data_IF_121821649037
#
_entry.id   IF_121821649037
#
_cell.length_a   1.000
_cell.length_b   1.000
_cell.length_c   1.000
_cell.angle_alpha   90.00
_cell.angle_beta   90.00
_cell.angle_gamma   90.00
#
_symmetry.space_group_name_H-M   'P 1'
#
loop_
_entity.id
_entity.type
_entity.pdbx_description
1 polymer ?
#
# COMPACT_ATOMS: atom_id res chain seq x y z
N UNK A 1 -15.07 12.20 21.64
CA UNK A 1 -14.82 11.63 22.79
C UNK A 1 -13.75 11.42 23.55
N UNK A 2 -13.58 11.54 24.55
CA UNK A 2 -12.01 11.58 25.29
C UNK A 2 -12.42 10.13 26.26
N UNK A 3 -11.28 9.12 26.04
CA UNK A 3 -11.12 8.05 27.56
C UNK A 3 -9.95 8.07 27.92
N UNK A 4 -9.50 8.33 29.13
CA UNK A 4 -8.42 8.38 29.82
C UNK A 4 -8.28 7.36 31.23
N UNK A 5 -7.66 6.22 30.46
CA UNK A 5 -7.68 5.21 31.42
C UNK A 5 -9.31 4.11 31.52
N UNK A 6 -9.44 2.65 32.06
CA UNK A 6 -10.17 2.44 32.56
C UNK A 6 -10.27 0.81 31.25
N UNK A 7 -11.55 0.58 31.21
CA UNK A 7 -11.86 -0.70 30.36
C UNK A 7 -13.05 0.39 29.15
N UNK A 8 -13.07 0.65 27.90
CA UNK A 8 -14.13 0.66 26.94
C UNK A 8 -14.80 -0.79 26.45
N UNK A 9 -15.63 -1.22 27.04
CA UNK A 9 -16.22 -2.71 26.16
C UNK A 9 -17.58 -2.84 25.36
N UNK A 10 -17.61 -2.63 24.02
CA UNK A 10 -18.82 -1.99 23.72
C UNK A 10 -19.03 -2.61 21.85
N UNK A 11 -19.97 -3.66 21.31
CA UNK A 11 -20.11 -4.33 20.26
C UNK A 11 -19.07 -2.89 19.06
N UNK A 12 -20.07 -1.84 18.87
CA UNK A 12 -19.24 -1.01 17.82
C UNK A 12 -18.76 0.71 18.43
N UNK A 13 -17.76 0.81 18.33
CA UNK A 13 -16.95 2.04 18.26
C UNK A 13 -17.00 2.96 17.05
N UNK A 14 -18.17 3.65 16.77
CA UNK A 14 -18.48 4.44 15.08
C UNK A 14 -18.58 6.56 15.87
N UNK A 15 -18.20 6.37 14.60
CA UNK A 15 -18.33 8.15 14.88
C UNK A 15 -18.74 8.78 13.09
N UNK A 16 -19.19 10.34 13.09
CA UNK A 16 -19.67 10.47 12.06
C UNK A 16 -21.13 10.30 11.49
N UNK A 17 -21.96 10.24 12.24
CA UNK A 17 -23.32 9.90 11.75
C UNK A 17 -24.04 11.08 11.18
N UNK A 18 -24.17 10.98 9.73
CA UNK A 18 -25.19 12.18 9.39
C UNK A 18 -26.94 11.99 9.18
N UNK A 19 -27.36 10.73 9.04
CA UNK A 19 -28.63 10.51 8.55
C UNK A 19 -28.75 10.60 6.92
N UNK A 20 -29.94 10.95 6.66
CA UNK A 20 -30.06 11.33 5.15
C UNK A 20 -29.91 13.07 5.85
N UNK A 21 -29.02 13.80 6.34
CA UNK A 21 -28.97 15.29 6.68
C UNK A 21 -28.34 15.57 5.56
N UNK A 22 -29.07 17.03 4.76
CA UNK A 22 -28.42 17.65 3.51
C UNK A 22 -27.10 18.10 4.24
N UNK A 23 -26.02 19.02 3.48
CA UNK A 23 -24.80 19.15 4.02
C UNK A 23 -24.03 19.35 5.41
N UNK A 24 -24.39 18.01 5.57
CA UNK A 24 -23.60 17.36 7.18
C UNK A 24 -22.21 17.55 6.91
N UNK A 25 -21.64 18.73 7.60
CA UNK A 25 -20.57 18.47 8.48
C UNK A 25 -19.85 18.46 9.85
N UNK A 26 -19.77 17.15 9.91
CA UNK A 26 -19.06 17.21 11.50
C UNK A 26 -17.73 16.35 11.26
N UNK A 27 -17.09 17.12 12.65
CA UNK A 27 -15.95 16.31 12.76
C UNK A 27 -15.15 15.85 14.05
N UNK A 28 -16.07 14.69 14.28
CA UNK A 28 -15.79 13.82 15.07
C UNK A 28 -14.57 13.47 15.72
N UNK A 29 -13.90 14.02 16.72
CA UNK A 29 -12.96 13.00 17.67
C UNK A 29 -12.83 12.34 18.39
N UNK A 30 -12.09 11.12 18.32
CA UNK A 30 -11.74 10.32 19.58
C UNK A 30 -10.15 10.15 19.83
N UNK A 31 -10.45 10.37 21.07
CA UNK A 31 -9.18 10.35 21.93
C UNK A 31 -9.14 9.17 23.25
N UNK A 32 -8.33 8.12 22.54
CA UNK A 32 -8.37 6.51 23.73
C UNK A 32 -7.03 6.79 24.12
N UNK A 33 -6.76 6.85 25.44
CA UNK A 33 -5.11 7.48 26.14
C UNK A 33 -5.18 6.60 28.07
N UNK A 34 -4.11 5.82 27.79
CA UNK A 34 -4.55 5.03 29.30
C UNK A 34 -5.32 3.77 29.06
N UNK A 35 -6.04 3.49 27.69
CA UNK A 35 -7.16 2.89 27.87
C UNK A 35 -7.31 1.05 27.28
N UNK A 36 -7.60 0.44 27.72
CA UNK A 36 -8.42 -1.22 27.23
C UNK A 36 -9.31 -1.30 26.28
N UNK A 37 -9.48 -1.26 25.25
CA UNK A 37 -10.79 -1.22 24.10
C UNK A 37 -10.85 -2.64 23.52
N UNK A 38 -11.91 -2.73 24.14
CA UNK A 38 -12.12 -4.49 23.38
C UNK A 38 -13.85 -3.83 22.94
N UNK A 39 -13.44 -4.31 21.02
CA UNK A 39 -15.06 -3.94 20.40
C UNK A 39 -14.73 -5.02 19.59
N UNK A 40 -16.07 -5.42 18.72
CA UNK A 40 -16.17 -5.76 17.44
C UNK A 40 -15.80 -4.79 16.38
N UNK A 41 -16.58 -3.87 16.34
CA UNK A 41 -16.18 -3.37 15.57
C UNK A 41 -15.82 -1.41 15.46
N UNK A 42 -14.61 -1.29 14.38
CA UNK A 42 -14.86 0.51 15.00
C UNK A 42 -14.98 0.87 13.46
N UNK A 43 -15.17 2.20 13.44
CA UNK A 43 -15.76 2.92 12.06
C UNK A 43 -15.73 4.38 12.41
N UNK A 44 -15.01 4.76 11.31
CA UNK A 44 -14.50 6.36 11.62
C UNK A 44 -15.42 7.57 10.43
N UNK A 45 -15.62 8.02 10.71
CA UNK A 45 -16.45 8.71 9.22
C UNK A 45 -17.66 8.06 8.88
N UNK A 46 -18.92 7.29 9.32
CA UNK A 46 -19.79 6.68 9.02
C UNK A 46 -20.40 7.23 7.73
N UNK A 47 -20.90 8.53 7.56
CA UNK A 47 -21.66 9.15 6.54
C UNK A 47 -20.83 10.18 5.74
N UNK A 48 -20.73 10.45 4.32
CA UNK A 48 -20.42 11.66 3.04
C UNK A 48 -20.76 12.81 4.30
N UNK A 49 -19.41 13.82 3.94
CA UNK A 49 -19.27 14.96 4.63
C UNK A 49 -18.82 15.05 6.39
N UNK A 50 -18.64 13.80 6.88
CA UNK A 50 -18.07 13.32 8.40
C UNK A 50 -16.55 13.86 8.12
N UNK A 51 -15.91 14.68 8.62
CA UNK A 51 -14.27 14.03 9.09
C UNK A 51 -14.01 13.81 10.27
N UNK A 52 -13.63 12.20 10.21
CA UNK A 52 -13.53 11.71 11.73
C UNK A 52 -11.59 12.16 12.35
N UNK A 53 -11.57 11.95 13.09
CA UNK A 53 -10.44 12.12 13.60
C UNK A 53 -10.73 10.61 14.92
N UNK A 54 -9.42 9.79 14.84
CA UNK A 54 -9.22 8.54 15.83
C UNK A 54 -7.85 8.68 16.16
N UNK A 55 -7.46 8.95 17.55
CA UNK A 55 -6.32 9.10 18.28
C UNK A 55 -6.31 7.89 19.42
N UNK A 56 -5.58 7.13 18.87
CA UNK A 56 -4.83 6.09 19.96
C UNK A 56 -3.67 5.95 20.20
N UNK A 57 -3.45 6.56 21.94
CA UNK A 57 -2.38 7.09 22.36
C UNK A 57 -1.69 6.28 22.99
N UNK A 58 -2.00 5.46 23.98
CA UNK A 58 -1.59 4.62 24.92
C UNK A 58 -3.00 4.04 25.56
N UNK A 59 -1.93 2.44 25.53
CA UNK A 59 -3.48 1.57 26.00
C UNK A 59 -3.23 0.36 24.92
N UNK A 60 -4.46 -0.73 25.02
CA UNK A 60 -4.26 -1.19 23.76
C UNK A 60 -5.74 -1.05 23.19
N UNK A 61 -5.92 -1.71 21.74
CA UNK A 61 -7.03 -1.96 21.07
C UNK A 61 -7.08 -3.76 20.97
N UNK A 62 -8.66 -4.05 20.85
CA UNK A 62 -8.90 -5.15 20.47
C UNK A 62 -10.25 -5.19 19.67
N UNK A 63 -10.37 -5.15 18.29
CA UNK A 63 -11.54 -5.32 17.11
C UNK A 63 -11.52 -6.74 16.89
N UNK A 64 -12.18 -7.22 17.14
CA UNK A 64 -12.13 -8.72 16.68
C UNK A 64 -13.71 -9.00 15.32
N UNK A 65 -13.90 -7.95 14.83
CA UNK A 65 -14.30 -7.46 13.53
C UNK A 65 -13.68 -6.94 12.61
N UNK A 66 -14.12 -5.45 12.06
CA UNK A 66 -13.46 -4.95 11.06
C UNK A 66 -13.15 -3.49 11.53
N UNK A 67 -11.61 -2.71 11.49
CA UNK A 67 -11.87 -1.41 12.06
C UNK A 67 -11.60 -0.55 10.44
N UNK A 68 -12.66 -0.01 10.18
CA UNK A 68 -12.56 1.10 9.08
C UNK A 68 -12.09 2.70 9.47
N UNK A 69 -11.10 2.99 8.53
CA UNK A 69 -11.30 4.54 8.37
C UNK A 69 -11.67 5.27 7.18
N UNK A 70 -12.24 6.31 7.31
CA UNK A 70 -12.86 6.56 6.08
C UNK A 70 -13.97 5.49 5.38
N UNK A 71 -15.05 5.54 6.22
CA UNK A 71 -16.16 4.40 5.82
C UNK A 71 -16.87 4.90 4.60
N UNK A 72 -17.28 6.22 4.92
CA UNK A 72 -18.49 6.61 3.80
C UNK A 72 -17.85 8.42 3.60
N UNK A 73 -17.32 8.76 4.89
CA UNK A 73 -16.53 9.98 4.80
C UNK A 73 -15.34 10.03 4.65
N UNK A 74 -14.41 11.13 5.32
CA UNK A 74 -13.23 11.26 5.35
C UNK A 74 -12.63 10.97 6.94
N UNK A 75 -11.61 10.31 6.96
CA UNK A 75 -10.81 10.23 8.23
C UNK A 75 -9.48 9.80 8.25
N UNK A 76 -8.77 10.41 9.69
CA UNK A 76 -7.45 10.38 9.69
C UNK A 76 -7.67 9.81 11.37
N UNK A 77 -6.80 8.31 11.16
CA UNK A 77 -6.20 7.62 12.27
C UNK A 77 -5.02 7.60 12.95
N UNK A 78 -4.46 7.59 14.17
CA UNK A 78 -3.38 7.70 14.80
C UNK A 78 -2.77 6.58 15.63
N UNK A 79 -1.74 5.51 15.43
CA UNK A 79 -2.05 4.28 16.75
C UNK A 79 -0.60 4.59 16.64
N UNK A 80 -0.37 5.04 17.97
CA UNK A 80 0.60 5.04 18.85
C UNK A 80 0.65 3.80 20.08
N UNK A 81 -0.50 3.01 19.95
CA UNK A 81 -0.81 2.08 21.15
C UNK A 81 -1.04 0.31 20.59
N UNK A 82 -0.78 -0.92 21.08
CA UNK A 82 -0.84 -1.84 19.91
C UNK A 82 -2.22 -2.21 19.80
N UNK A 83 -2.23 -2.73 18.34
CA UNK A 83 -4.06 -2.84 17.81
C UNK A 83 -3.64 -4.80 17.43
N UNK A 84 -4.99 -4.64 18.07
CA UNK A 84 -5.50 -6.51 17.59
C UNK A 84 -6.83 -6.27 16.88
N UNK A 85 -6.91 -7.12 16.08
CA UNK A 85 -7.71 -6.43 14.19
C UNK A 85 -8.71 -7.88 13.51
N UNK A 86 -9.16 -8.24 13.13
CA UNK A 86 -10.02 -9.16 12.34
C UNK A 86 -9.21 -8.33 11.01
N UNK A 87 -10.04 -7.14 10.96
CA UNK A 87 -9.28 -6.57 9.58
C UNK A 87 -9.28 -5.15 9.94
N UNK A 88 -8.48 -4.85 8.70
CA UNK A 88 -8.22 -3.18 8.90
C UNK A 88 -8.30 -2.60 7.52
N UNK A 89 -9.32 -1.83 7.41
CA UNK A 89 -9.67 -1.29 5.91
C UNK A 89 -9.17 0.52 5.84
N UNK A 90 -8.70 0.64 4.85
CA UNK A 90 -8.62 2.88 5.07
C UNK A 90 -9.41 2.60 3.66
N UNK A 91 -10.31 3.55 3.44
CA UNK A 91 -11.75 4.07 2.46
C UNK A 91 -11.88 2.56 1.58
N UNK A 92 -12.34 2.26 2.48
CA UNK A 92 -13.27 0.70 2.33
C UNK A 92 -14.35 0.99 1.75
N UNK A 93 -15.27 1.62 1.58
CA UNK A 93 -16.71 1.44 1.64
C UNK A 93 -15.92 2.72 0.21
N UNK A 94 -17.58 3.01 -0.13
CA UNK A 94 -18.03 3.81 -1.77
C UNK A 94 -17.63 5.45 -1.37
N UNK A 95 -16.78 6.45 -1.75
CA UNK A 95 -16.42 7.66 -1.93
C UNK A 95 -15.88 7.77 -0.44
N UNK A 96 -15.28 6.62 0.68
CA UNK A 96 -14.61 6.59 1.79
C UNK A 96 -13.40 7.19 1.46
N UNK A 97 -12.70 8.13 2.07
CA UNK A 97 -11.40 8.33 2.18
C UNK A 97 -10.79 8.79 4.12
N UNK A 98 -9.42 7.41 3.76
CA UNK A 98 -8.78 7.28 4.51
C UNK A 98 -7.79 7.31 4.82
N UNK A 99 -6.95 7.78 5.99
CA UNK A 99 -5.83 7.65 6.45
C UNK A 99 -5.42 7.53 8.09
N UNK A 100 -4.42 6.50 7.82
CA UNK A 100 -4.11 5.53 8.86
C UNK A 100 -2.35 5.89 9.04
N UNK A 101 -2.54 6.02 10.50
CA UNK A 101 -0.61 6.39 10.99
C UNK A 101 -0.30 5.12 12.20
N UNK A 102 0.43 4.24 11.57
CA UNK A 102 0.97 3.21 12.39
C UNK A 102 2.06 3.77 13.28
N UNK A 103 2.55 4.21 14.21
CA UNK A 103 3.51 4.26 15.23
C UNK A 103 3.61 3.01 16.57
N UNK A 104 2.88 1.93 16.42
CA UNK A 104 3.08 1.20 17.44
C UNK A 104 2.83 -0.33 16.24
N UNK A 105 2.62 -1.49 17.24
CA UNK A 105 2.25 -2.72 16.56
C UNK A 105 0.76 -3.43 15.99
N UNK A 106 0.64 -3.82 15.37
CA UNK A 106 -0.80 -3.84 14.85
C UNK A 106 -0.56 -5.51 14.17
N UNK A 107 -1.37 -6.34 15.04
CA UNK A 107 -1.49 -7.52 14.44
C UNK A 107 -2.38 -8.41 13.85
N UNK A 108 -3.33 -8.77 12.52
CA UNK A 108 -4.17 -9.19 12.16
C UNK A 108 -4.75 -10.54 12.38
N UNK A 109 -5.94 -11.13 12.72
CA UNK A 109 -6.45 -12.08 13.35
C UNK A 109 -6.68 -13.36 12.59
N UNK A 110 -7.08 -12.63 11.43
CA UNK A 110 -7.80 -13.19 10.63
C UNK A 110 -7.05 -13.93 9.34
N UNK A 111 -7.19 -14.77 8.49
CA UNK A 111 -6.48 -15.24 7.55
C UNK A 111 -6.79 -14.39 6.51
N UNK A 112 -5.63 -14.95 5.05
CA UNK A 112 -5.88 -14.50 3.92
C UNK A 112 -7.35 -13.99 3.57
N UNK A 113 -8.01 -12.78 2.90
CA UNK A 113 -8.78 -12.29 2.37
C UNK A 113 -8.19 -10.89 1.72
N UNK A 114 -9.08 -10.60 0.57
CA UNK A 114 -9.36 -9.17 -0.09
C UNK A 114 -9.38 -8.36 0.79
N UNK A 115 -10.29 -8.69 2.10
CA UNK A 115 -10.42 -7.60 2.93
C UNK A 115 -10.14 -7.39 4.20
N UNK A 116 -8.77 -8.81 4.50
CA UNK A 116 -7.90 -8.53 5.66
C UNK A 116 -7.06 -7.29 5.99
N UNK A 117 -6.46 -6.64 4.83
CA UNK A 117 -6.04 -5.41 5.27
C UNK A 117 -5.78 -5.04 3.87
N UNK A 118 -7.26 -3.73 3.70
CA UNK A 118 -7.52 -3.05 2.35
C UNK A 118 -7.09 -1.73 2.29
N UNK A 119 -6.70 -1.02 1.31
CA UNK A 119 -6.02 0.24 1.03
C UNK A 119 -6.87 0.87 -0.06
N UNK A 120 -7.79 1.59 0.05
CA UNK A 120 -8.32 1.90 -0.90
C UNK A 120 -9.45 1.42 -1.57
N UNK A 121 -9.89 0.21 -1.28
CA UNK A 121 -10.74 -0.84 -1.76
C UNK A 121 -12.58 -0.73 -2.75
N UNK A 122 -12.84 0.49 -2.15
CA UNK A 122 -14.09 0.98 -2.28
C UNK A 122 -14.18 1.53 -3.47
N UNK A 123 -15.40 1.76 -4.08
CA UNK A 123 -15.55 2.80 -5.47
C UNK A 123 -15.05 4.23 -4.96
N UNK A 124 -14.33 4.60 -5.81
CA UNK A 124 -14.26 6.36 -5.60
C UNK A 124 -13.57 6.43 -4.57
N UNK A 125 -13.11 5.26 -3.83
CA UNK A 125 -12.37 5.64 -2.86
C UNK A 125 -10.98 5.75 -2.44
N UNK A 126 -10.06 5.81 -1.55
CA UNK A 126 -8.82 6.85 -1.49
C UNK A 126 -8.73 5.98 0.02
N UNK A 127 -7.51 5.21 -0.03
CA UNK A 127 -7.03 5.01 1.14
C UNK A 127 -5.66 5.32 1.24
N UNK A 128 -4.67 5.36 2.61
CA UNK A 128 -3.50 5.82 3.08
C UNK A 128 -3.11 5.25 4.01
N UNK A 129 -1.95 4.30 3.82
CA UNK A 129 -1.43 3.85 5.39
C UNK A 129 0.13 4.47 5.26
N UNK A 130 0.70 4.79 6.17
CA UNK A 130 2.11 4.58 6.99
C UNK A 130 2.24 3.95 8.05
N UNK A 131 3.63 3.66 8.03
CA UNK A 131 4.03 2.42 8.90
C UNK A 131 5.30 3.37 9.52
N UNK A 132 5.11 3.97 10.24
CA UNK A 132 6.92 4.70 10.55
C UNK A 132 7.34 3.90 11.71
N UNK A 133 8.98 4.49 12.53
CA UNK A 133 9.95 3.75 12.62
C UNK A 133 9.44 3.11 13.71
N UNK A 134 10.22 1.93 14.39
CA UNK A 134 9.79 1.20 15.73
C UNK A 134 8.42 0.57 15.57
N UNK A 135 7.45 1.18 14.69
CA UNK A 135 6.21 0.51 14.22
C UNK A 135 6.59 -1.26 13.56
N UNK A 136 5.47 -1.94 13.90
CA UNK A 136 5.16 -2.98 13.05
C UNK A 136 3.68 -3.35 12.68
N UNK A 137 3.60 -3.73 11.41
CA UNK A 137 2.27 -4.62 10.72
C UNK A 137 2.13 -5.52 10.28
N UNK A 138 1.49 -6.87 10.88
CA UNK A 138 1.11 -7.97 10.33
C UNK A 138 -0.23 -8.52 9.40
N UNK A 139 0.11 -8.73 8.44
CA UNK A 139 -1.46 -9.41 7.89
C UNK A 139 -1.35 -10.25 7.09
N UNK A 140 -2.40 -11.16 6.89
CA UNK A 140 -2.26 -12.05 6.14
C UNK A 140 -2.31 -11.93 4.37
N UNK A 141 -3.06 -11.13 4.19
CA UNK A 141 -3.50 -10.53 3.30
C UNK A 141 -3.54 -8.67 3.05
N UNK A 142 -2.57 -8.45 2.39
CA UNK A 142 -2.51 -6.37 2.15
C UNK A 142 -2.74 -6.53 0.64
N UNK A 143 -3.50 -6.18 0.26
CA UNK A 143 -4.62 -5.20 -0.72
C UNK A 143 -4.17 -3.34 -1.01
N UNK A 144 -3.62 -3.14 -1.84
CA UNK A 144 -3.39 -1.92 -2.25
C UNK A 144 -3.56 -0.93 -3.27
N UNK A 145 -5.12 -0.23 -3.63
CA UNK A 145 -5.54 0.75 -4.48
C UNK A 145 -6.40 -0.74 -5.07
N UNK A 146 -7.71 -0.96 -4.44
CA UNK A 146 -9.03 -1.91 -5.31
C UNK A 146 -8.71 -3.35 -4.29
N UNK A 147 -10.08 -3.61 -3.73
CA UNK A 147 -10.31 -4.63 -3.33
C UNK A 147 -11.72 -4.87 -3.60
N UNK A 148 -12.62 -6.10 -3.69
CA UNK A 148 -14.20 -6.21 -3.81
C UNK A 148 -14.95 -5.73 -5.14
N UNK A 149 -16.15 -6.23 -5.27
CA UNK A 149 -16.63 -6.78 -6.30
C UNK A 149 -17.47 -5.22 -6.50
N UNK A 150 -17.81 -4.86 -7.38
CA UNK A 150 -18.76 -3.73 -7.93
C UNK A 150 -18.24 -2.87 -9.47
N UNK A 151 -18.45 -3.13 -10.38
CA UNK A 151 -17.99 -2.48 -11.66
C UNK A 151 -18.52 -1.14 -11.94
N UNK A 152 -17.42 -0.83 -12.12
CA UNK A 152 -17.64 0.96 -12.91
C UNK A 152 -16.52 1.90 -11.90
N UNK A 153 -15.55 2.13 -11.12
CA UNK A 153 -15.48 2.56 -10.36
C UNK A 153 -13.97 2.84 -10.16
N UNK A 154 -12.86 3.95 -9.86
CA UNK A 154 -11.91 4.20 -10.25
C UNK A 154 -11.59 4.26 -8.56
N UNK A 155 -10.46 3.53 -7.85
CA UNK A 155 -9.94 3.50 -6.67
C UNK A 155 -8.69 3.77 -6.33
N UNK A 156 -7.96 4.47 -5.25
CA UNK A 156 -6.87 4.42 -5.09
C UNK A 156 -6.63 4.56 -3.57
N UNK A 157 -4.55 3.30 -3.32
CA UNK A 157 -4.45 2.71 -2.44
C UNK A 157 -2.64 3.51 -2.50
N UNK A 158 -2.68 3.55 -0.96
CA UNK A 158 -1.13 4.06 -1.00
C UNK A 158 -0.55 3.11 0.46
N UNK A 159 0.38 2.31 -0.01
CA UNK A 159 1.02 2.04 1.21
C UNK A 159 2.33 2.91 1.40
N UNK A 160 2.84 3.60 2.45
CA UNK A 160 4.20 4.28 3.12
C UNK A 160 5.09 3.73 3.74
N UNK A 161 5.69 3.08 3.61
CA UNK A 161 7.01 2.25 4.99
C UNK A 161 7.82 3.29 4.85
N UNK A 162 8.36 4.33 5.75
CA UNK A 162 8.87 4.99 6.26
C UNK A 162 10.18 4.53 7.11
N UNK A 163 9.88 3.46 8.13
CA UNK A 163 10.22 2.64 9.08
C UNK A 163 9.98 1.39 9.51
N UNK A 164 10.34 1.05 9.89
CA UNK A 164 9.35 -0.39 10.91
C UNK A 164 9.70 -1.50 10.04
N UNK A 165 8.45 -2.83 10.49
CA UNK A 165 8.39 -3.65 9.80
C UNK A 165 6.68 -3.70 9.49
N UNK A 166 6.30 -4.27 7.83
CA UNK A 166 5.10 -4.54 7.47
C UNK A 166 5.52 -5.39 6.78
N UNK A 167 4.65 -6.66 7.15
CA UNK A 167 4.25 -8.26 6.84
C UNK A 167 3.21 -8.91 6.14
N UNK A 168 3.24 -8.73 4.87
CA UNK A 168 2.11 -9.82 4.53
C UNK A 168 2.66 -11.53 4.56
N UNK A 169 2.06 -12.08 5.23
CA UNK A 169 2.31 -13.40 5.41
C UNK A 169 1.61 -14.60 4.09
N UNK A 170 0.71 -14.26 3.81
CA UNK A 170 0.14 -15.10 2.16
C UNK A 170 -0.37 -14.19 1.03
N UNK A 171 -0.49 -12.81 0.96
CA UNK A 171 -1.22 -12.15 -0.01
C UNK A 171 -0.40 -10.59 0.12
N UNK A 172 0.26 -10.12 -1.09
CA UNK A 172 0.47 -9.02 -1.32
C UNK A 172 -0.04 -8.52 -2.99
N UNK A 173 -0.95 -7.65 -2.76
CA UNK A 173 -1.72 -7.27 -4.10
C UNK A 173 -2.03 -6.11 -4.43
N UNK A 174 -1.13 -5.33 -4.48
CA UNK A 174 -1.67 -3.90 -5.59
C UNK A 174 -2.21 -4.27 -7.15
N UNK A 175 -3.04 -3.25 -6.75
CA UNK A 175 -3.96 -3.22 -7.16
C UNK A 175 -4.96 -4.94 -7.94
N UNK A 176 -5.45 -5.21 -6.78
CA UNK A 176 -6.12 -6.59 -7.12
C UNK A 176 -7.76 -6.29 -6.82
N UNK A 177 -8.29 -5.79 -8.16
CA UNK A 177 -9.53 -5.55 -8.76
C UNK A 177 -10.26 -6.68 -9.24
N UNK A 178 -11.88 -6.97 -9.04
CA UNK A 178 -12.78 -7.82 -10.18
C UNK A 178 -13.77 -6.79 -10.53
N UNK A 179 -12.96 -4.89 -11.17
CA UNK A 179 -13.65 -4.41 -11.97
C UNK A 179 -12.90 -4.07 -13.27
N UNK A 180 -13.40 -3.74 -14.41
CA UNK A 180 -13.14 -3.50 -15.25
C UNK A 180 -12.38 -1.82 -15.63
N UNK A 181 -12.17 -0.98 -14.67
CA UNK A 181 -12.35 0.83 -14.38
C UNK A 181 -10.90 0.35 -14.45
N UNK A 182 -9.96 1.76 -14.34
CA UNK A 182 -8.39 1.78 -13.88
C UNK A 182 -8.37 2.06 -12.02
N UNK A 183 -7.28 1.80 -11.55
CA UNK A 183 -6.67 1.85 -10.41
C UNK A 183 -5.81 2.47 -10.21
N UNK A 184 -5.20 3.22 -9.18
CA UNK A 184 -3.97 3.32 -8.89
C UNK A 184 -3.71 3.00 -7.75
N UNK A 185 -2.61 2.13 -7.80
CA UNK A 185 -1.62 2.13 -6.43
C UNK A 185 -0.30 2.47 -6.06
N UNK A 186 0.27 3.06 -4.98
CA UNK A 186 1.62 3.38 -4.55
C UNK A 186 2.08 2.39 -3.53
N UNK A 187 3.24 1.84 -3.93
CA UNK A 187 3.97 1.37 -2.56
C UNK A 187 5.27 1.96 -2.39
N UNK A 188 5.48 2.84 -1.80
CA UNK A 188 7.15 2.91 -1.24
C UNK A 188 7.96 2.17 0.41
N UNK A 189 8.60 2.06 0.01
CA UNK A 189 9.23 1.57 0.93
C UNK A 189 10.91 2.52 1.18
N UNK A 190 10.62 3.50 1.64
CA UNK A 190 11.79 4.60 1.80
C UNK A 190 12.68 4.76 3.02
N UNK A 191 12.19 3.39 4.07
CA UNK A 191 12.65 3.31 5.22
C UNK A 191 12.09 1.77 5.45
N UNK A 192 12.92 1.30 6.43
CA UNK A 192 12.08 -0.04 7.03
C UNK A 192 12.18 -1.07 6.55
N UNK A 193 11.54 -2.46 6.02
CA UNK A 193 11.14 -4.08 5.28
C UNK A 193 9.69 -4.03 5.13
N UNK A 194 9.40 -4.38 3.88
CA UNK A 194 7.75 -5.40 3.30
C UNK A 194 8.43 -6.23 3.30
N UNK A 195 8.39 -7.35 4.13
CA UNK A 195 8.36 -8.62 4.09
C UNK A 195 7.41 -9.22 2.85
N UNK A 196 7.48 -9.40 1.83
CA UNK A 196 7.25 -10.16 1.10
C UNK A 196 6.82 -11.75 1.65
N UNK A 197 5.11 -12.41 0.89
CA UNK A 197 4.63 -14.02 1.66
C UNK A 197 6.28 -14.95 0.75
N UNK A 198 5.70 -16.06 1.81
CA UNK A 198 6.74 -17.42 1.43
C UNK A 198 5.37 -18.48 0.72
N UNK A 199 4.21 -18.57 0.94
CA UNK A 199 3.43 -18.99 0.35
C UNK A 199 2.28 -17.81 -0.03
N UNK A 200 1.46 -18.17 -0.76
CA UNK A 200 1.15 -17.60 -1.83
C UNK A 200 1.62 -16.65 -2.75
N UNK A 201 1.12 -15.15 -3.09
CA UNK A 201 1.80 -14.42 -4.16
C UNK A 201 1.99 -12.94 -3.64
N UNK A 202 3.20 -12.66 -3.93
CA UNK A 202 3.40 -11.09 -4.50
C UNK A 202 2.75 -10.72 -5.81
N UNK A 203 1.19 -10.30 -6.19
CA UNK A 203 1.13 -9.98 -7.48
C UNK A 203 0.20 -9.02 -7.87
N UNK A 204 1.09 -8.26 -8.31
CA UNK A 204 0.74 -7.14 -8.91
C UNK A 204 -0.05 -7.01 -10.31
N UNK A 205 -1.52 -5.89 -10.31
CA UNK A 205 -2.64 -5.93 -11.30
C UNK A 205 -2.78 -7.19 -11.69
N UNK A 206 -4.27 -7.88 -10.43
CA UNK A 206 -4.60 -8.92 -11.00
C UNK A 206 -5.50 -9.34 -11.79
N UNK A 207 -5.99 -7.90 -12.96
CA UNK A 207 -7.17 -8.58 -13.34
C UNK A 207 -6.87 -7.84 -15.43
N UNK A 208 -7.25 -9.07 -16.24
CA UNK A 208 -6.96 -8.32 -17.61
C UNK A 208 -8.19 -7.33 -17.86
N UNK A 209 -7.85 -5.85 -17.97
CA UNK A 209 -8.46 -5.24 -18.63
C UNK A 209 -8.80 -3.72 -18.08
N UNK A 210 -7.91 -3.37 -16.74
CA UNK A 210 -8.27 -2.23 -16.49
C UNK A 210 -7.70 -0.75 -16.14
N UNK A 211 -6.98 -0.77 -16.88
CA UNK A 211 -6.07 0.03 -17.23
C UNK A 211 -5.56 0.41 -15.59
N UNK A 212 -4.93 -0.59 -15.18
CA UNK A 212 -4.25 -0.46 -13.69
C UNK A 212 -2.87 0.04 -13.70
N UNK A 213 -2.90 0.82 -12.58
CA UNK A 213 -1.26 1.65 -12.66
C UNK A 213 -0.54 0.99 -11.47
N UNK A 214 0.47 0.58 -11.33
CA UNK A 214 1.06 -0.67 -9.83
C UNK A 214 2.55 0.46 -10.02
N UNK A 215 2.57 1.11 -9.02
CA UNK A 215 3.94 1.52 -8.90
C UNK A 215 4.59 1.21 -7.22
N UNK A 216 5.95 0.91 -7.55
CA UNK A 216 6.26 0.56 -6.32
C UNK A 216 7.88 1.10 -6.37
N UNK A 217 8.22 1.75 -5.05
CA UNK A 217 9.52 2.80 -5.14
C UNK A 217 10.14 2.09 -3.48
N UNK A 218 11.50 1.20 -3.69
CA UNK A 218 12.42 1.04 -2.97
C UNK A 218 13.44 2.47 -2.74
N UNK A 219 13.46 3.12 -1.68
CA UNK A 219 15.02 3.91 -1.50
C UNK A 219 15.62 3.99 -0.33
N UNK A 220 16.33 4.89 0.26
CA UNK A 220 16.72 4.94 1.23
C UNK A 220 17.43 4.52 1.49
N UNK A 221 17.21 3.26 3.26
CA UNK A 221 17.37 2.61 3.74
C UNK A 221 15.88 1.48 3.50
N UNK A 222 14.95 1.64 3.03
CA UNK A 222 13.81 0.80 2.47
C UNK A 222 14.48 -0.79 1.77
N UNK A 223 13.66 -1.47 2.45
CA UNK A 223 13.61 -2.90 2.07
C UNK A 223 12.64 -3.90 1.47
N UNK A 224 12.89 -4.22 0.42
CA UNK A 224 11.56 -5.25 -0.35
C UNK A 224 12.43 -7.13 0.17
N UNK A 225 12.39 -7.61 1.36
CA UNK A 225 12.64 -8.60 1.36
C UNK A 225 11.48 -9.96 1.32
N UNK A 226 11.85 -11.29 0.42
CA UNK A 226 11.31 -12.23 0.76
C UNK A 226 11.04 -12.90 1.94
N UNK A 227 10.04 -13.79 2.54
CA UNK A 227 9.64 -14.32 3.77
C UNK A 227 10.72 -15.79 3.74
N UNK A 228 11.37 -16.27 2.24
CA UNK A 228 11.61 -17.60 1.87
C UNK A 228 12.03 -17.55 0.14
N UNK A 229 12.43 -19.17 0.01
CA UNK A 229 12.44 -19.48 -1.51
C UNK A 229 11.44 -19.53 -1.99
N UNK A 230 10.28 -19.01 -1.89
CA UNK A 230 9.20 -19.32 -3.18
C UNK A 230 8.87 -17.54 -2.84
N UNK A 231 9.28 -16.90 -2.65
CA UNK A 231 8.84 -15.71 -2.69
C UNK A 231 8.88 -14.75 -3.72
N UNK A 232 8.69 -14.79 -5.06
CA UNK A 232 8.56 -14.10 -6.14
C UNK A 232 8.00 -12.73 -6.56
N UNK A 233 8.24 -12.01 -6.70
CA UNK A 233 6.92 -11.09 -7.52
C UNK A 233 6.79 -10.85 -8.88
N UNK A 234 5.13 -11.38 -9.20
CA UNK A 234 4.91 -10.86 -10.10
C UNK A 234 4.19 -9.61 -10.06
N UNK A 235 4.98 -8.83 -11.12
CA UNK A 235 5.39 -7.21 -11.34
C UNK A 235 4.28 -6.42 -12.29
N UNK A 236 3.22 -7.33 -12.81
CA UNK A 236 2.00 -6.85 -13.76
C UNK A 236 1.93 -8.53 -14.27
N UNK A 237 0.52 -8.91 -13.24
CA UNK A 237 -0.55 -10.32 -13.65
C UNK A 237 -1.34 -10.18 -15.08
N UNK A 238 -1.87 -8.86 -15.09
CA UNK A 238 -3.03 -8.23 -15.95
C UNK A 238 -2.23 -8.36 -17.46
N UNK A 239 -3.31 -8.35 -18.00
CA UNK A 239 -3.38 -7.76 -19.79
C UNK A 239 -3.34 -6.41 -20.39
N UNK A 240 -3.66 -5.95 -21.30
CA UNK A 240 -3.84 -4.77 -21.90
C UNK A 240 -2.93 -3.46 -21.22
N UNK A 241 -3.87 -2.06 -20.61
CA UNK A 241 -3.04 -1.17 -20.90
C UNK A 241 -2.57 -1.32 -19.26
N UNK A 242 -2.35 -2.36 -18.53
CA UNK A 242 -2.01 -2.38 -16.96
C UNK A 242 -0.17 -2.35 -16.75
N UNK A 243 0.00 -1.72 -15.90
CA UNK A 243 1.62 -1.20 -16.30
C UNK A 243 1.95 -1.47 -14.06
N UNK A 244 2.85 -2.50 -14.16
CA UNK A 244 3.51 -2.45 -13.24
C UNK A 244 4.94 -2.07 -12.78
N UNK A 245 5.19 -0.71 -12.46
CA UNK A 245 6.62 -0.47 -11.97
C UNK A 245 7.11 -0.84 -10.79
N UNK A 246 8.42 -0.77 -11.22
CA UNK A 246 9.30 -1.40 -9.77
C UNK A 246 11.30 -0.28 -9.95
N UNK A 247 10.63 0.70 -8.95
CA UNK A 247 11.99 1.27 -8.79
C UNK A 247 12.96 1.00 -8.27
N UNK A 248 13.68 0.71 -8.12
CA UNK A 248 15.22 0.60 -7.00
C UNK A 248 16.05 1.71 -7.13
N UNK A 249 15.85 2.65 -6.49
CA UNK A 249 16.25 3.73 -6.25
C UNK A 249 17.50 3.75 -5.02
N UNK A 250 18.05 4.34 -5.19
CA UNK A 250 19.63 4.58 -4.24
C UNK A 250 19.54 4.29 -2.78
N UNK A 251 20.34 3.26 -2.44
CA UNK A 251 20.32 2.93 -0.65
C UNK A 251 19.03 1.86 -0.75
N UNK A 252 18.31 1.66 -1.71
CA UNK A 252 17.29 0.63 -1.30
C UNK A 252 17.52 -0.87 -1.62
N UNK A 253 16.95 -1.42 -1.27
CA UNK A 253 16.68 -2.95 -1.53
C UNK A 253 15.83 -3.93 -1.85
N UNK A 254 15.71 -4.43 -2.81
CA UNK A 254 14.66 -5.89 -3.46
C UNK A 254 15.30 -6.98 -3.25
N UNK A 255 15.04 -7.94 -2.28
CA UNK A 255 15.60 -9.04 -2.14
C UNK A 255 14.65 -9.70 -2.23
N UNK A 256 14.49 -11.05 -3.50
CA UNK A 256 13.80 -11.94 -3.93
C UNK A 256 13.84 -13.01 -4.26
N UNK A 257 13.20 -13.98 -4.64
CA UNK A 257 13.69 -15.04 -5.55
C UNK A 257 13.51 -15.33 -7.01
N UNK A 258 12.38 -13.79 -7.36
CA UNK A 258 12.48 -13.62 -9.12
C UNK A 258 11.35 -12.52 -9.05
N UNK A 259 11.45 -11.62 -10.08
CA UNK A 259 10.91 -10.72 -10.75
C UNK A 259 10.43 -11.08 -11.84
N UNK A 260 9.70 -11.45 -11.96
CA UNK A 260 8.65 -11.45 -13.44
C UNK A 260 7.20 -10.94 -14.00
N UNK A 261 6.80 -11.16 -14.74
CA UNK A 261 5.15 -10.68 -15.30
C UNK A 261 4.65 -12.19 -16.01
N UNK A 262 3.49 -12.72 -15.83
CA UNK A 262 2.45 -12.87 -16.41
C UNK A 262 1.55 -12.25 -17.15
N UNK A 263 1.50 -11.18 -17.16
CA UNK A 263 1.16 -9.91 -18.32
C UNK A 263 2.05 -9.86 -19.50
N UNK A 264 1.93 -8.25 -20.11
CA UNK A 264 3.01 -7.86 -20.98
C UNK A 264 4.20 -7.49 -20.54
N UNK A 265 5.17 -7.67 -21.05
CA UNK A 265 6.30 -7.59 -20.64
C UNK A 265 6.85 -5.87 -20.99
N UNK A 266 6.13 -5.21 -21.76
CA UNK A 266 6.17 -3.51 -21.66
C UNK A 266 5.42 -2.97 -20.99
N UNK A 267 4.92 -3.82 -20.26
CA UNK A 267 4.21 -3.04 -19.29
C UNK A 267 4.66 -3.46 -17.69
N UNK A 268 6.14 -3.98 -17.63
CA UNK A 268 6.47 -4.64 -16.44
C UNK A 268 7.74 -4.13 -16.63
N UNK A 269 7.84 -3.30 -15.43
CA UNK A 269 9.14 -2.24 -15.87
C UNK A 269 9.87 -2.02 -14.70
N UNK A 270 11.17 -2.35 -14.61
CA UNK A 270 12.45 -2.53 -13.47
C UNK A 270 13.34 -1.38 -13.81
N UNK A 271 13.05 -0.50 -12.80
CA UNK A 271 14.08 0.79 -12.67
C UNK A 271 15.16 0.69 -11.67
N UNK A 272 16.38 0.13 -12.58
CA UNK A 272 17.81 0.25 -11.60
C UNK A 272 18.23 1.55 -11.59
N UNK A 273 18.10 2.02 -10.30
CA UNK A 273 19.07 3.53 -10.18
C UNK A 273 19.07 3.98 -8.83
N UNK A 274 20.66 3.23 -8.88
CA UNK A 274 21.93 3.30 -7.35
C UNK A 274 20.92 1.90 -6.29
N UNK A 275 20.29 1.16 -6.68
CA UNK A 275 19.27 0.01 -5.46
C UNK A 275 20.24 -1.20 -5.60
N UNK A 276 19.80 -1.72 -4.78
CA UNK A 276 20.38 -3.26 -4.44
C UNK A 276 19.24 -4.19 -5.06
N UNK A 277 19.55 -5.33 -6.29
CA UNK A 277 18.69 -5.82 -6.65
C UNK A 277 19.23 -7.74 -6.15
N UNK A 278 18.80 -8.11 -4.98
CA UNK A 278 19.70 -9.42 -4.30
C UNK A 278 18.79 -10.49 -3.86
N UNK A 279 19.66 -11.39 -4.61
CA UNK A 279 18.95 -12.69 -4.56
C UNK A 279 19.21 -13.28 -2.86
N UNK A 280 16.97 -13.54 -2.60
CA UNK A 280 16.85 -14.16 -1.62
C UNK A 280 16.86 -15.92 -1.64
N UNK A 281 17.05 -16.68 -2.65
CA UNK A 281 17.75 -18.18 -2.41
C UNK A 281 17.88 -18.11 -3.65
N UNK A 282 18.05 -19.44 -4.44
CA UNK A 282 18.46 -19.72 -5.68
C UNK A 282 17.15 -19.20 -6.63
N UNK A 283 17.58 -18.04 -8.05
CA UNK A 283 17.04 -17.82 -8.88
C UNK A 283 17.51 -18.38 -9.90
N UNK A 284 16.89 -19.11 -10.89
CA UNK A 284 17.10 -19.33 -12.09
C UNK A 284 17.00 -17.76 -12.78
N UNK A 285 16.09 -16.84 -12.56
CA UNK A 285 16.30 -15.73 -13.17
C UNK A 285 15.69 -14.70 -12.16
N UNK A 286 16.75 -13.77 -11.54
CA UNK A 286 16.34 -12.70 -10.30
C UNK A 286 15.62 -11.85 -11.24
N UNK A 287 15.61 -11.68 -12.45
CA UNK A 287 15.14 -10.46 -13.84
C UNK A 287 14.53 -11.49 -14.68
N UNK A 288 13.04 -11.82 -14.84
CA UNK A 288 12.98 -13.21 -16.03
C UNK A 288 12.84 -11.95 -17.17
N UNK A 289 12.97 -13.28 -18.20
CA UNK A 289 12.71 -11.86 -19.74
C UNK A 289 11.25 -11.71 -19.98
N UNK A 290 10.41 -12.07 -19.34
CA UNK A 290 8.84 -11.36 -19.26
C UNK A 290 9.50 -10.02 -18.37
N UNK A 291 10.42 -9.21 -18.39
CA UNK A 291 9.77 -7.59 -17.70
C UNK A 291 11.31 -7.12 -18.24
N UNK A 292 11.23 -6.10 -18.04
CA UNK A 292 12.46 -5.08 -19.23
C UNK A 292 12.66 -4.13 -17.79
N UNK A 293 14.45 -4.52 -18.10
CA UNK A 293 14.93 -3.87 -16.88
C UNK A 293 15.95 -2.16 -17.19
N UNK A 294 15.13 -1.28 -16.59
CA UNK A 294 15.74 -0.03 -17.49
C UNK A 294 16.98 0.31 -16.32
N UNK A 295 18.32 0.76 -16.77
CA UNK A 295 19.43 1.16 -15.98
C UNK A 295 19.47 2.83 -15.86
N UNK A 296 18.93 3.26 -15.16
CA UNK A 296 19.53 4.89 -15.22
C UNK A 296 20.59 5.44 -14.23
N UNK A 297 20.76 6.14 -14.55
CA UNK A 297 22.26 7.23 -14.25
C UNK A 297 22.68 6.38 -12.77
N UNK A 298 22.34 6.34 -11.84
CA UNK A 298 22.88 5.49 -10.41
C UNK A 298 23.04 4.51 -10.80
N UNK A 299 22.88 3.59 -12.04
CA UNK A 299 23.15 2.09 -12.37
C UNK A 299 22.72 0.87 -11.63
N UNK A 300 23.13 0.15 -11.70
CA UNK A 300 22.31 -1.18 -11.41
C UNK A 300 23.39 -2.26 -9.92
N UNK A 301 22.72 -2.29 -8.98
CA UNK A 301 24.25 -3.11 -8.16
C UNK A 301 23.23 -4.54 -8.45
N UNK A 302 23.84 -5.80 -8.08
CA UNK A 302 23.45 -7.04 -8.37
C UNK A 302 23.80 -7.84 -7.62
N UNK A 303 23.23 -8.64 -6.43
CA UNK A 303 23.88 -9.02 -5.20
C UNK A 303 23.07 -10.57 -5.33
N UNK A 304 24.24 -11.52 -6.07
CA UNK A 304 23.79 -12.82 -6.12
C UNK A 304 23.72 -13.60 -4.77
N UNK A 305 23.90 -12.80 -3.53
CA UNK A 305 23.97 -13.52 -2.36
C UNK A 305 24.88 -14.96 -2.43
N UNK A 306 25.54 -15.16 -2.68
CA UNK A 306 26.42 -16.76 -3.07
C UNK A 306 25.45 -17.39 -3.74
N UNK A 307 24.23 -17.07 -4.05
CA UNK A 307 23.57 -18.02 -5.41
C UNK A 307 24.06 -17.83 -6.59
N UNK A 308 23.95 -19.21 -7.20
CA UNK A 308 23.94 -18.98 -8.85
C UNK A 308 22.43 -18.77 -9.52
N UNK A 309 22.32 -17.32 -9.83
CA UNK A 309 21.42 -16.49 -10.41
C UNK A 309 21.97 -15.61 -11.46
N UNK A 310 21.11 -15.16 -12.35
CA UNK A 310 21.53 -14.65 -13.65
C UNK A 310 20.05 -13.29 -13.58
N UNK A 311 20.00 -12.56 -14.88
CA UNK A 311 19.50 -11.81 -14.95
C UNK A 311 19.20 -12.28 -16.93
N UNK A 312 17.92 -12.64 -16.86
CA UNK A 312 17.42 -12.90 -18.32
C UNK A 312 16.50 -11.88 -19.04
N UNK A 313 16.10 -10.69 -18.28
CA UNK A 313 15.52 -9.53 -18.54
C UNK A 313 16.45 -8.58 -19.95
N UNK A 314 15.46 -7.90 -20.93
CA UNK A 314 16.17 -7.17 -21.15
C UNK A 314 16.46 -5.97 -20.48
N UNK A 315 17.99 -5.56 -20.32
CA UNK A 315 18.06 -4.33 -20.11
C UNK A 315 18.70 -3.51 -21.18
N UNK A 316 18.19 -2.03 -20.77
CA UNK A 316 17.92 -0.77 -21.79
C UNK A 316 18.64 0.49 -21.30
N UNK A 317 19.06 1.33 -21.50
CA UNK A 317 19.31 2.59 -21.43
C UNK A 317 17.46 3.44 -21.16
N UNK A 318 17.07 3.79 -20.39
CA UNK A 318 15.80 4.83 -20.16
C UNK A 318 16.04 5.93 -21.73
N UNK A 319 14.28 5.50 -22.61
CA UNK A 319 14.16 6.66 -23.46
C UNK A 319 14.09 8.04 -22.64
N UNK A 320 14.97 9.25 -23.88
CA UNK A 320 14.73 10.52 -23.36
C UNK A 320 15.32 10.89 -21.95
N UNK A 321 15.62 12.66 -21.90
CA UNK A 321 15.74 12.53 -20.00
C UNK A 321 14.36 12.90 -19.64
N UNK A 322 14.67 11.86 -18.35
CA UNK A 322 13.63 11.79 -17.52
C UNK A 322 13.66 13.37 -16.83
N UNK A 323 12.26 13.63 -16.26
CA UNK A 323 11.03 14.48 -15.38
C UNK A 323 12.10 14.71 -14.07
N UNK A 324 12.64 16.44 -14.92
CA UNK A 324 13.80 16.68 -13.66
C UNK A 324 12.47 17.26 -12.67
N UNK A 325 11.41 17.73 -12.67
CA UNK A 325 10.74 18.40 -12.17
C UNK A 325 9.33 18.72 -12.27
N UNK A 326 8.12 18.31 -11.80
CA UNK A 326 7.19 19.30 -11.83
C UNK A 326 6.61 20.41 -10.96
N UNK A 327 6.55 21.32 -11.24
CA UNK A 327 6.28 22.73 -10.72
C UNK A 327 4.91 22.34 -10.48
N UNK A 328 4.43 22.79 -8.93
CA UNK A 328 3.19 23.06 -8.45
C UNK A 328 3.26 24.36 -8.60
N UNK A 329 2.41 25.65 -9.27
CA UNK A 329 2.76 27.00 -9.21
C UNK A 329 1.38 27.30 -7.89
N UNK A 330 0.59 26.44 -7.36
CA UNK A 330 0.41 26.77 -6.04
C UNK A 330 0.39 24.99 -5.87
N UNK A 331 0.55 24.65 -4.28
CA UNK A 331 0.66 23.76 -3.53
C UNK A 331 -0.64 23.42 -3.02
N UNK A 332 -1.13 22.44 -3.54
CA UNK A 332 -2.31 22.06 -2.52
C UNK A 332 -2.02 21.46 -0.93
N UNK A 333 -3.23 21.78 0.02
CA UNK A 333 -2.83 22.21 1.37
C UNK A 333 -3.98 21.30 1.55
N UNK A 334 -4.32 20.69 3.34
CA UNK A 334 -5.25 19.72 3.49
C UNK A 334 -5.25 18.19 3.53
N UNK A 335 -4.57 17.82 3.14
CA UNK A 335 -4.15 16.50 2.58
C UNK A 335 -4.11 15.49 4.21
N UNK A 336 -4.49 14.54 4.01
CA UNK A 336 -4.59 13.60 5.10
C UNK A 336 -3.37 12.55 5.14
N UNK A 337 -3.33 12.02 3.70
CA UNK A 337 -1.90 11.28 3.34
C UNK A 337 -1.77 11.75 2.14
N UNK A 338 -0.46 11.04 1.65
CA UNK A 338 -0.02 10.82 -0.02
C UNK A 338 -0.71 11.10 -1.02
N UNK A 339 -1.36 12.16 -1.74
CA UNK A 339 -2.00 12.42 -2.90
C UNK A 339 -1.60 11.04 -3.73
N UNK A 340 -2.56 10.84 -4.82
CA UNK A 340 -1.89 10.26 -6.00
C UNK A 340 -2.20 11.25 -7.25
N UNK A 341 -1.16 11.66 -7.57
CA UNK A 341 -0.76 12.40 -8.83
C UNK A 341 -0.49 11.22 -9.46
N UNK A 342 -1.49 11.54 -11.12
CA UNK A 342 -1.17 10.96 -12.68
C UNK A 342 -0.68 11.74 -13.51
N UNK A 343 0.67 11.53 -14.14
CA UNK A 343 1.42 12.87 -14.79
C UNK A 343 1.30 12.19 -16.19
N UNK A 344 0.92 12.91 -17.39
CA UNK A 344 0.32 12.10 -18.78
C UNK A 344 1.15 13.15 -19.67
N UNK A 345 2.00 12.19 -20.36
CA UNK A 345 3.38 12.43 -21.26
C UNK A 345 3.50 11.43 -21.92
N UNK A 346 4.60 11.69 -23.06
CA UNK A 346 5.67 10.78 -23.29
C UNK A 346 6.82 10.16 -22.54
N UNK A 347 6.72 10.30 -21.09
CA UNK A 347 7.63 9.64 -20.41
C UNK A 347 7.45 8.29 -19.84
N UNK A 348 7.54 7.25 -20.86
CA UNK A 348 7.33 5.70 -20.34
C UNK A 348 7.90 5.28 -19.52
N UNK A 349 7.64 5.30 -18.32
CA UNK A 349 8.64 4.24 -17.24
C UNK A 349 8.68 4.63 -16.10
N UNK A 350 8.86 6.29 -16.03
CA UNK A 350 9.07 7.83 -15.37
C UNK A 350 7.84 7.11 -13.92
N UNK A 351 8.02 7.32 -12.74
CA UNK A 351 8.11 7.42 -11.49
C UNK A 351 7.81 8.23 -10.82
N UNK A 352 6.67 9.13 -10.59
CA UNK A 352 6.73 10.37 -9.03
C UNK A 352 6.20 10.10 -7.71
N UNK A 353 6.71 10.39 -6.98
CA UNK A 353 6.24 10.43 -5.59
C UNK A 353 5.71 12.18 -5.17
N UNK A 354 4.47 11.91 -4.87
CA UNK A 354 4.01 13.09 -4.52
C UNK A 354 4.48 13.56 -2.52
N UNK A 355 5.36 14.42 -2.27
CA UNK A 355 5.33 15.08 -0.84
C UNK A 355 4.65 15.96 -0.64
N UNK A 356 4.19 15.68 0.45
CA UNK A 356 3.03 16.45 1.50
C UNK A 356 3.42 16.68 2.74
#
# INVERSE_FOLDING_TARGET
MNLNGGTLAVTNLYSGFAGTAPSYNAEPVINLSGSTVNVTNVRIAESAGAFGTLNLNSGALTATGQMEVGWNGKAKATASMPISVGNLKIGGAGGGVGAFYNNNVITSTLGASTDNFAIGNGANSYGYFRNNAGASATFAEIGVGGAGGGGATTSGGVLDIAGGTVTASAWLTPNRTNGILGQTCLVNVTGGTLTSPNSGQFRVNTTGNGDLQAVLNVSGTGSIIGAGAASTMNLNSGVGNNYGLLTIGTGGTVQLTGILSSGDAEHAIVNLNGGTLKAGALAPALLATTVIGHVHGGGAIVDTNGFDSNIQASLRAPANSGVLSIPLATQGAGYIGRPLVRITGDGVGATAVADF
#
